data_IF_263740020516
#
_entry.id   IF_263740020516
#
_cell.length_a   1.000
_cell.length_b   1.000
_cell.length_c   1.000
_cell.angle_alpha   90.00
_cell.angle_beta   90.00
_cell.angle_gamma   90.00
#
_symmetry.space_group_name_H-M   'P 1'
#
loop_
_entity.id
_entity.type
_entity.pdbx_description
1 polymer ?
#
# COMPACT_ATOMS: atom_id res chain seq x y z
N UNK A 1 -9.67 0.23 25.04
CA UNK A 1 -8.78 -0.55 24.97
C UNK A 1 -8.71 -0.53 23.31
N UNK A 2 -7.62 -0.25 23.09
CA UNK A 2 -7.10 -0.45 21.67
C UNK A 2 -6.69 -1.78 21.52
N UNK A 3 -7.27 -2.58 20.46
CA UNK A 3 -7.18 -4.22 20.17
C UNK A 3 -5.93 -4.30 18.92
N UNK A 4 -5.01 -4.32 19.41
CA UNK A 4 -3.95 -4.71 18.45
C UNK A 4 -4.56 -5.68 17.01
N UNK A 5 -4.66 -5.58 15.98
CA UNK A 5 -5.07 -6.18 15.05
C UNK A 5 -4.01 -6.47 13.94
N UNK A 6 -3.59 -7.41 13.57
CA UNK A 6 -2.28 -7.49 12.22
C UNK A 6 -2.95 -8.84 11.75
N UNK A 7 -3.51 -8.55 10.29
CA UNK A 7 -3.96 -9.62 8.95
C UNK A 7 -2.99 -9.10 7.97
N UNK A 8 -3.33 -10.62 7.03
CA UNK A 8 -1.84 -10.69 5.93
C UNK A 8 -3.20 -11.56 5.22
N UNK A 9 -3.27 -10.50 3.88
CA UNK A 9 -4.26 -11.25 2.83
C UNK A 9 -2.68 -11.28 1.40
N UNK A 10 -3.36 -12.34 0.82
CA UNK A 10 -2.80 -12.78 -0.61
C UNK A 10 -3.61 -12.41 -2.14
N UNK A 11 -2.93 -11.80 -2.87
CA UNK A 11 -3.44 -11.22 -3.90
C UNK A 11 -3.03 -12.26 -5.09
N UNK A 12 -4.36 -12.35 -5.85
CA UNK A 12 -3.95 -13.09 -7.37
C UNK A 12 -3.82 -12.05 -8.32
N UNK A 13 -3.17 -12.51 -9.52
CA UNK A 13 -3.21 -12.30 -10.47
C UNK A 13 -4.36 -11.81 -10.86
N UNK A 14 -4.12 -10.58 -11.87
CA UNK A 14 -5.36 -9.58 -12.59
C UNK A 14 -5.54 -8.34 -11.23
N UNK A 15 -5.18 -8.31 -9.95
CA UNK A 15 -5.96 -7.57 -9.38
C UNK A 15 -5.19 -6.42 -8.76
N UNK A 16 -3.62 -6.80 -8.69
CA UNK A 16 -2.68 -5.51 -7.87
C UNK A 16 -3.07 -4.34 -8.29
N UNK A 17 -2.97 -4.02 -10.03
CA UNK A 17 -3.43 -2.45 -9.86
C UNK A 17 -4.67 -2.24 -9.16
N UNK A 18 -5.80 -2.27 -9.41
CA UNK A 18 -7.11 -1.85 -9.24
C UNK A 18 -6.71 -1.68 -7.99
N UNK A 19 -6.33 -2.58 -6.86
CA UNK A 19 -6.39 -2.91 -5.53
C UNK A 19 -5.26 -1.79 -5.14
N UNK A 20 -4.31 -1.10 -5.73
CA UNK A 20 -3.41 -0.25 -5.15
C UNK A 20 -3.80 1.28 -5.65
N UNK A 21 -4.73 0.95 -6.62
CA UNK A 21 -5.41 2.76 -7.08
C UNK A 21 -6.52 2.88 -6.09
N UNK A 22 -7.20 1.75 -5.29
CA UNK A 22 -8.33 1.80 -4.48
C UNK A 22 -7.20 2.51 -3.25
N UNK A 23 -6.81 2.21 -2.06
CA UNK A 23 -5.98 1.98 -1.50
C UNK A 23 -5.47 3.64 -1.60
N UNK A 24 -4.84 4.01 -2.13
CA UNK A 24 -3.82 5.65 -2.44
C UNK A 24 -5.13 6.50 -3.16
N UNK A 25 -6.23 5.79 -3.12
CA UNK A 25 -7.52 7.47 -3.73
C UNK A 25 -6.85 7.56 -4.81
N UNK A 26 -6.97 6.64 -5.73
CA UNK A 26 -6.26 7.89 -6.90
C UNK A 26 -7.45 8.36 -7.89
N UNK A 27 -8.62 7.38 -8.10
CA UNK A 27 -9.74 8.29 -8.67
C UNK A 27 -10.08 9.05 -7.75
N UNK A 28 -10.73 8.88 -6.46
CA UNK A 28 -10.85 10.07 -5.17
C UNK A 28 -9.65 11.22 -5.27
N UNK A 29 -8.93 11.26 -5.31
CA UNK A 29 -7.80 12.63 -5.39
C UNK A 29 -8.12 13.04 -6.97
N UNK A 30 -8.46 12.46 -7.83
CA UNK A 30 -8.66 13.14 -9.20
C UNK A 30 -10.11 14.19 -9.07
N UNK A 31 -11.28 13.60 -8.31
CA UNK A 31 -12.69 14.03 -7.73
C UNK A 31 -12.35 15.18 -6.70
N UNK A 32 -11.69 15.11 -5.85
CA UNK A 32 -11.40 15.93 -4.32
C UNK A 32 -10.82 17.16 -4.45
N UNK A 33 -10.33 17.27 -5.86
CA UNK A 33 -9.95 19.35 -5.83
C UNK A 33 -11.04 19.72 -5.67
N UNK A 34 -11.89 19.31 -5.70
CA UNK A 34 -13.30 20.27 -5.02
C UNK A 34 -13.92 20.40 -4.17
N UNK A 35 -14.26 18.69 -3.02
CA UNK A 35 -15.20 18.94 -1.63
C UNK A 35 -14.46 17.41 -1.34
N UNK A 36 -13.95 17.27 -0.04
CA UNK A 36 -14.20 16.23 0.82
C UNK A 36 -13.21 16.14 2.07
N UNK A 37 -13.45 16.20 3.48
CA UNK A 37 -12.08 15.26 3.80
C UNK A 37 -12.14 13.84 3.24
N UNK A 38 -10.62 13.30 3.49
CA UNK A 38 -10.20 12.02 2.68
C UNK A 38 -10.10 11.31 4.04
N UNK A 39 -10.33 10.16 4.66
CA UNK A 39 -9.87 9.45 5.23
C UNK A 39 -8.40 8.77 5.52
N UNK A 40 -7.95 9.07 4.37
CA UNK A 40 -6.46 8.97 4.52
C UNK A 40 -5.48 9.78 4.33
N UNK A 41 -4.63 9.64 5.60
CA UNK A 41 -3.87 10.23 6.30
C UNK A 41 -2.29 10.26 5.70
N UNK A 42 -2.09 9.57 4.89
CA UNK A 42 -0.66 9.12 4.60
C UNK A 42 -0.68 7.51 3.06
N UNK A 43 0.20 8.04 2.10
CA UNK A 43 0.56 6.97 1.38
C UNK A 43 2.19 7.58 0.77
N UNK A 44 2.93 6.26 0.67
CA UNK A 44 4.30 6.26 0.61
C UNK A 44 4.47 4.91 -0.06
N UNK A 45 5.13 4.87 -1.10
CA UNK A 45 5.82 3.67 -1.69
C UNK A 45 7.25 3.53 -1.87
N UNK A 46 7.75 2.50 -1.92
CA UNK A 46 9.42 1.93 -1.84
C UNK A 46 9.79 0.24 -2.39
N UNK A 47 10.89 1.23 -2.77
CA UNK A 47 12.35 -0.06 -3.39
C UNK A 47 11.35 -0.94 -4.79
N UNK A 48 10.47 0.22 -5.52
CA UNK A 48 10.52 -0.03 -6.78
C UNK A 48 11.49 -0.39 -7.77
N UNK A 49 11.52 -0.93 -8.58
CA UNK A 49 12.50 -1.18 -9.82
C UNK A 49 13.15 0.26 -10.55
N UNK A 50 13.88 0.32 -11.16
CA UNK A 50 14.13 1.66 -11.60
C UNK A 50 13.38 1.96 -12.63
N UNK A 51 12.23 0.57 -13.34
CA UNK A 51 11.52 0.82 -14.33
C UNK A 51 9.97 1.42 -14.29
N UNK A 52 9.67 1.39 -12.81
CA UNK A 52 8.70 2.00 -11.88
C UNK A 52 8.97 2.53 -11.10
N UNK A 53 10.24 3.20 -10.79
CA UNK A 53 10.58 4.23 -9.73
C UNK A 53 9.85 5.31 -9.29
N UNK A 54 9.52 5.85 -9.99
CA UNK A 54 8.51 7.26 -10.15
C UNK A 54 6.93 6.67 -10.53
N UNK A 55 7.09 6.03 -10.59
CA UNK A 55 5.32 5.28 -10.75
C UNK A 55 5.23 4.10 -10.36
N UNK A 56 4.29 3.38 -8.88
CA UNK A 56 4.31 2.15 -8.27
C UNK A 56 3.43 1.68 -9.16
N UNK A 57 1.88 2.37 -9.59
CA UNK A 57 1.40 1.44 -10.14
C UNK A 57 1.93 0.56 -11.82
N UNK A 58 2.84 1.29 -12.32
CA UNK A 58 3.41 0.62 -13.49
C UNK A 58 4.10 -0.86 -13.19
N UNK A 59 4.27 -1.20 -11.97
CA UNK A 59 4.99 -2.04 -11.03
C UNK A 59 3.88 -3.32 -11.20
N UNK A 60 2.71 -2.85 -10.45
CA UNK A 60 1.63 -3.69 -10.46
C UNK A 60 0.64 -4.43 -11.48
N UNK A 61 0.84 -2.77 -12.39
CA UNK A 61 0.26 -3.63 -13.86
C UNK A 61 1.13 -4.64 -14.47
N UNK A 62 2.27 -4.47 -14.42
CA UNK A 62 3.38 -5.23 -14.41
C UNK A 62 3.14 -6.88 -14.14
N UNK A 63 2.62 -6.89 -12.69
CA UNK A 63 3.15 -7.80 -11.99
C UNK A 63 1.53 -8.64 -12.30
N UNK A 64 0.29 -7.86 -12.64
CA UNK A 64 -0.70 -8.80 -13.39
C UNK A 64 -0.84 -8.91 -15.29
N UNK A 65 0.01 -8.31 -15.14
CA UNK A 65 0.04 -8.86 -16.86
C UNK A 65 1.09 -9.97 -16.99
N UNK A 66 2.13 -10.30 -16.02
CA UNK A 66 3.41 -11.46 -16.29
C UNK A 66 2.98 -12.22 -15.30
N UNK A 67 2.70 -11.88 -14.41
CA UNK A 67 2.14 -13.27 -13.16
C UNK A 67 1.84 -14.16 -14.08
N UNK A 68 1.70 -15.45 -13.28
CA UNK A 68 1.58 -16.79 -13.86
C UNK A 68 -0.08 -16.93 -13.65
N UNK A 69 -1.32 -17.40 -14.46
CA UNK A 69 -2.62 -17.31 -14.14
C UNK A 69 -2.96 -18.17 -12.98
N UNK A 70 -2.18 -18.88 -11.59
CA UNK A 70 -2.33 -19.08 -10.47
C UNK A 70 -1.02 -18.42 -9.80
N UNK A 71 -0.20 -17.31 -9.93
CA UNK A 71 0.65 -16.92 -9.03
C UNK A 71 -0.91 -16.03 -8.19
N UNK A 72 0.11 -15.15 -7.22
CA UNK A 72 -0.06 -14.01 -6.29
C UNK A 72 1.13 -12.86 -6.65
N UNK A 73 0.33 -11.54 -6.97
CA UNK A 73 1.08 -10.59 -7.57
C UNK A 73 1.46 -9.68 -6.25
N UNK A 74 0.81 -9.69 -5.13
CA UNK A 74 1.25 -9.26 -4.05
C UNK A 74 0.48 -9.64 -2.36
N UNK A 75 1.37 -9.39 -1.40
CA UNK A 75 0.80 -9.56 0.07
C UNK A 75 0.11 -8.19 0.95
N UNK A 76 -0.69 -8.02 0.96
CA UNK A 76 -1.38 -6.94 2.25
C UNK A 76 -1.12 -7.18 3.45
N UNK A 77 -0.60 -6.27 4.32
CA UNK A 77 -0.84 -5.88 5.44
C UNK A 77 -1.38 -5.56 5.81
N UNK A 78 -2.74 -5.39 6.34
CA UNK A 78 -3.48 -4.94 7.18
C UNK A 78 -3.30 -4.62 8.65
N UNK A 79 -3.28 -3.44 9.48
CA UNK A 79 -2.39 -3.46 10.70
C UNK A 79 -3.42 -2.38 11.14
N UNK A 80 -4.31 -2.38 12.43
CA UNK A 80 -4.75 -1.62 13.41
C UNK A 80 -3.80 -0.33 13.87
N UNK A 81 -4.00 0.66 14.01
CA UNK A 81 -2.87 1.69 14.43
C UNK A 81 -3.57 1.83 15.83
N UNK A 82 -3.07 1.94 17.14
CA UNK A 82 -3.54 2.67 18.06
C UNK A 82 -4.26 4.05 18.15
N UNK A 83 -5.24 4.46 18.62
CA UNK A 83 -6.01 5.96 18.86
C UNK A 83 -5.50 6.36 19.35
N UNK A 84 -5.11 6.27 20.28
CA UNK A 84 -3.56 6.92 21.30
C UNK A 84 -2.74 7.83 21.00
N UNK A 85 -2.26 7.24 19.95
CA UNK A 85 -1.00 7.95 19.15
C UNK A 85 -1.38 9.18 18.21
N UNK A 86 -0.47 10.00 17.96
CA UNK A 86 -0.86 11.20 16.97
C UNK A 86 -0.47 10.23 15.38
N UNK A 87 -0.58 11.48 14.52
CA UNK A 87 -0.49 11.04 13.01
C UNK A 87 1.35 10.63 13.10
N UNK A 88 2.09 11.63 13.41
CA UNK A 88 3.16 11.56 13.16
C UNK A 88 4.20 10.48 14.13
N UNK A 89 3.56 9.70 15.12
CA UNK A 89 3.54 8.53 15.48
C UNK A 89 3.65 7.39 15.21
N UNK A 90 1.94 7.40 14.65
CA UNK A 90 1.75 6.39 13.57
C UNK A 90 2.28 5.78 12.29
N UNK A 91 2.61 7.10 11.84
CA UNK A 91 3.97 7.11 10.46
C UNK A 91 4.94 6.53 11.34
N UNK A 92 5.74 7.14 12.23
CA UNK A 92 6.71 6.85 12.40
C UNK A 92 6.72 5.05 12.87
N UNK A 93 5.61 4.89 13.58
CA UNK A 93 5.28 3.21 13.59
C UNK A 93 5.40 2.18 12.49
N UNK A 94 4.60 2.56 11.43
CA UNK A 94 4.43 1.80 9.99
C UNK A 94 5.65 2.09 9.12
N UNK A 95 6.28 2.91 9.79
CA UNK A 95 7.62 3.21 8.75
C UNK A 95 9.00 1.87 9.61
N UNK A 96 8.75 2.13 10.76
CA UNK A 96 9.63 1.11 11.47
C UNK A 96 8.95 -0.74 11.21
N UNK A 97 7.99 -0.71 11.19
CA UNK A 97 7.53 -1.77 10.63
C UNK A 97 7.93 -2.47 8.94
N UNK A 98 7.73 -1.26 8.29
CA UNK A 98 8.27 -1.32 7.14
C UNK A 98 9.92 -1.65 6.83
N UNK A 99 10.48 -1.25 7.10
CA UNK A 99 11.82 -1.50 7.63
C UNK A 99 12.39 -2.93 8.29
N UNK A 100 11.54 -3.34 9.02
CA UNK A 100 11.74 -4.55 9.84
C UNK A 100 11.50 -5.79 8.91
N UNK A 101 10.11 -5.49 8.46
CA UNK A 101 9.46 -6.93 7.79
C UNK A 101 9.84 -6.69 6.20
N UNK A 102 9.73 -5.49 5.65
CA UNK A 102 9.97 -5.74 4.19
C UNK A 102 11.27 -4.88 3.64
N UNK A 103 11.84 -4.36 4.65
CA UNK A 103 13.50 -3.87 4.46
C UNK A 103 13.95 -3.04 3.00
N UNK A 104 14.75 -3.45 2.69
CA UNK A 104 15.23 -2.82 0.82
C UNK A 104 15.19 -4.04 -0.28
N UNK A 105 14.67 -5.15 0.11
CA UNK A 105 14.13 -6.04 -0.98
C UNK A 105 12.96 -5.89 -1.65
N UNK A 106 11.47 -5.92 -1.14
CA UNK A 106 10.94 -6.24 -2.16
C UNK A 106 9.78 -4.87 -2.16
N UNK A 107 9.73 -4.77 -3.48
CA UNK A 107 8.37 -3.29 -3.78
C UNK A 107 7.14 -3.18 -2.24
N UNK A 108 7.32 -2.06 -2.38
CA UNK A 108 5.56 -1.81 -1.45
C UNK A 108 5.21 -0.01 -1.81
N UNK A 109 3.76 -0.33 -1.25
CA UNK A 109 3.11 0.45 -1.34
C UNK A 109 1.87 0.70 -0.42
#
# INVERSE_FOLDING_TARGET
MAIARLSVKVGKAGKAAPHAEYIDRDEEKKLKQEQAETDLEHSAYGNMPKWAEHNPITFWEAADLYERKNGSTYREYEIALPREMNAEQRLELVEGFIQSEIGSKYPYQ
#
